data_IF_356883045217
#
_entry.id   IF_356883045217
#
_cell.length_a   1.000
_cell.length_b   1.000
_cell.length_c   1.000
_cell.angle_alpha   90.00
_cell.angle_beta   90.00
_cell.angle_gamma   90.00
#
_symmetry.space_group_name_H-M   'P 1'
#
loop_
_entity.id
_entity.type
_entity.pdbx_description
1 polymer ?
#
# COMPACT_ATOMS: atom_id res chain seq x y z
N UNK A 1 1.47 -4.49 -5.48
CA UNK A 1 0.22 -5.17 -6.96
C UNK A 1 -1.10 -5.05 -6.62
N UNK A 2 -2.41 -4.31 -7.19
CA UNK A 2 -2.85 -3.47 -7.55
C UNK A 2 -4.10 -4.75 -6.95
N UNK A 3 -4.99 -4.60 -6.00
CA UNK A 3 -6.39 -5.81 -5.72
C UNK A 3 -6.75 -5.96 -7.19
N UNK A 4 -7.11 -7.32 -7.26
CA UNK A 4 -8.01 -7.39 -8.37
C UNK A 4 -8.95 -6.65 -8.60
N UNK A 5 -9.88 -6.15 -7.44
CA UNK A 5 -11.02 -5.36 -8.24
C UNK A 5 -10.65 -4.00 -8.69
N UNK A 6 -9.42 -3.09 -8.60
CA UNK A 6 -8.87 -2.04 -9.09
C UNK A 6 -7.89 -2.03 -10.44
N UNK A 7 -7.14 -3.83 -10.67
CA UNK A 7 -6.91 -4.10 -11.44
C UNK A 7 -7.76 -4.25 -12.95
N UNK A 8 -8.99 -4.78 -12.44
CA UNK A 8 -9.78 -4.92 -13.81
C UNK A 8 -10.93 -3.79 -14.36
N UNK A 9 -11.02 -2.90 -12.97
CA UNK A 9 -11.87 -1.75 -13.41
C UNK A 9 -10.95 -0.46 -14.03
N UNK A 10 -9.35 -0.63 -13.95
CA UNK A 10 -8.67 0.27 -14.62
C UNK A 10 -8.35 -0.25 -15.47
N UNK A 11 -7.81 -1.56 -16.22
CA UNK A 11 -7.66 -2.52 -17.58
C UNK A 11 -9.26 -1.92 -18.46
N UNK A 12 -10.48 -1.92 -18.44
CA UNK A 12 -11.44 -2.25 -18.80
C UNK A 12 -11.76 0.02 -18.91
N UNK A 13 -11.83 0.73 -17.79
CA UNK A 13 -11.45 1.86 -18.32
C UNK A 13 -10.54 2.23 -19.15
N UNK A 14 -9.40 1.96 -19.13
CA UNK A 14 -8.20 2.30 -20.06
C UNK A 14 -8.09 2.21 -21.34
N UNK A 15 -9.27 0.82 -21.43
CA UNK A 15 -9.19 0.07 -22.92
C UNK A 15 -10.85 0.91 -23.21
N UNK A 16 -11.00 1.52 -22.66
CA UNK A 16 -13.37 1.58 -22.91
C UNK A 16 -13.83 0.75 -23.44
N UNK A 17 -13.26 -0.51 -22.69
CA UNK A 17 -14.19 -1.93 -22.51
C UNK A 17 -15.16 -1.61 -22.01
N UNK A 18 -16.67 -2.16 -22.05
CA UNK A 18 -17.70 -3.02 -21.46
C UNK A 18 -17.53 -3.90 -20.65
N UNK A 19 -17.98 -4.99 -19.47
CA UNK A 19 -17.62 -5.83 -18.43
C UNK A 19 -17.64 -7.12 -19.53
N UNK A 20 -18.46 -7.05 -20.26
CA UNK A 20 -18.79 -7.78 -21.55
C UNK A 20 -17.60 -7.76 -22.54
N UNK A 21 -16.73 -6.76 -23.07
CA UNK A 21 -15.74 -6.69 -24.16
C UNK A 21 -14.66 -7.51 -23.63
N UNK A 22 -14.27 -6.98 -21.79
CA UNK A 22 -13.32 -7.08 -21.22
C UNK A 22 -12.95 -9.09 -20.83
N UNK A 23 -14.46 -9.33 -21.06
CA UNK A 23 -14.66 -10.70 -20.95
C UNK A 23 -14.21 -11.60 -22.00
N UNK A 24 -14.71 -11.08 -22.98
CA UNK A 24 -14.43 -11.85 -24.63
C UNK A 24 -12.92 -12.09 -24.23
N UNK A 25 -12.24 -10.63 -24.28
CA UNK A 25 -10.90 -10.81 -24.26
C UNK A 25 -9.62 -11.89 -23.80
N UNK A 26 -10.41 -11.99 -22.30
CA UNK A 26 -9.76 -12.60 -21.60
C UNK A 26 -10.38 -14.27 -21.28
N UNK A 27 -11.29 -14.54 -22.58
CA UNK A 27 -11.72 -16.04 -22.40
C UNK A 27 -12.72 -16.27 -21.86
N UNK A 28 -13.58 -15.73 -20.94
CA UNK A 28 -14.11 -15.56 -19.65
C UNK A 28 -15.66 -15.18 -19.55
N UNK A 29 -16.38 -15.41 -18.62
CA UNK A 29 -17.76 -15.53 -18.85
C UNK A 29 -18.33 -13.96 -18.46
N UNK A 30 -18.86 -12.97 -18.46
CA UNK A 30 -19.42 -11.52 -18.23
C UNK A 30 -19.73 -11.69 -16.47
N UNK A 31 -20.23 -12.89 -15.90
CA UNK A 31 -19.99 -13.00 -14.36
C UNK A 31 -18.95 -13.13 -13.51
N UNK A 32 -18.10 -13.81 -14.41
CA UNK A 32 -16.86 -13.53 -13.75
C UNK A 32 -16.08 -12.14 -13.47
N UNK A 33 -16.14 -11.62 -14.86
CA UNK A 33 -15.30 -10.23 -14.59
C UNK A 33 -16.07 -9.43 -13.47
N UNK A 34 -17.42 -9.41 -13.41
CA UNK A 34 -18.27 -8.94 -12.71
C UNK A 34 -17.73 -9.41 -11.07
N UNK A 35 -17.84 -10.10 -10.86
CA UNK A 35 -17.47 -11.02 -9.33
C UNK A 35 -16.07 -10.91 -9.28
N UNK A 36 -15.04 -10.74 -10.03
CA UNK A 36 -13.80 -10.22 -9.45
C UNK A 36 -13.59 -8.31 -9.75
N UNK A 37 -14.80 -7.88 -10.09
CA UNK A 37 -14.44 -6.41 -9.98
C UNK A 37 -15.34 -6.04 -8.46
N UNK A 38 -16.25 -7.23 -8.25
CA UNK A 38 -16.80 -7.35 -6.50
C UNK A 38 -15.88 -7.89 -5.78
N UNK A 39 -15.31 -7.96 -5.97
CA UNK A 39 -13.92 -8.80 -5.02
C UNK A 39 -14.56 -9.91 -4.05
N UNK A 40 -15.77 -11.14 -5.37
CA UNK A 40 -16.15 -11.84 -5.03
C UNK A 40 -15.66 -13.25 -5.27
N UNK A 41 -14.82 -13.18 -6.06
CA UNK A 41 -13.59 -14.08 -6.34
C UNK A 41 -12.42 -14.01 -6.93
N UNK A 42 -11.30 -14.32 -7.20
CA UNK A 42 -10.25 -13.73 -7.72
C UNK A 42 -9.85 -14.54 -8.77
N UNK A 43 -9.29 -13.96 -10.01
CA UNK A 43 -8.75 -14.65 -10.63
C UNK A 43 -7.65 -15.92 -10.68
N UNK A 44 -7.69 -16.90 -11.36
CA UNK A 44 -6.80 -17.67 -11.55
C UNK A 44 -5.28 -17.66 -11.95
N UNK A 45 -4.51 -18.41 -11.32
CA UNK A 45 -3.17 -17.46 -11.57
C UNK A 45 -2.96 -17.17 -12.98
N UNK A 46 -3.20 -17.90 -14.15
CA UNK A 46 -3.41 -17.71 -15.64
C UNK A 46 -3.71 -16.08 -15.82
N UNK A 47 -4.97 -16.39 -15.40
CA UNK A 47 -5.72 -15.00 -15.72
C UNK A 47 -5.39 -13.87 -15.18
N UNK A 48 -4.67 -13.90 -14.06
CA UNK A 48 -3.96 -13.16 -13.04
C UNK A 48 -2.97 -12.54 -13.92
N UNK A 49 -1.94 -13.28 -14.73
CA UNK A 49 -0.96 -13.00 -15.32
C UNK A 49 -1.41 -12.08 -16.06
N UNK A 50 -1.92 -12.88 -17.14
CA UNK A 50 -2.65 -12.10 -18.58
C UNK A 50 -3.04 -10.57 -18.21
N UNK A 51 -4.13 -10.33 -17.19
CA UNK A 51 -4.59 -9.04 -16.35
C UNK A 51 -3.56 -8.29 -16.19
N UNK A 52 -2.31 -8.80 -15.66
CA UNK A 52 -0.75 -7.89 -15.20
C UNK A 52 0.00 -7.66 -16.53
N UNK A 53 -0.11 -8.09 -17.64
CA UNK A 53 0.30 -7.88 -19.01
C UNK A 53 -0.31 -6.71 -19.96
N UNK A 54 -1.77 -7.28 -19.55
CA UNK A 54 -2.54 -6.25 -20.27
C UNK A 54 -2.59 -4.40 -19.55
N UNK A 55 -2.32 -4.56 -18.09
CA UNK A 55 -1.94 -3.55 -17.42
C UNK A 55 -0.80 -3.15 -17.83
N UNK A 56 0.41 -3.77 -18.06
CA UNK A 56 1.33 -3.13 -18.62
C UNK A 56 1.93 -2.55 -19.72
N UNK A 57 0.86 -3.15 -20.41
CA UNK A 57 0.40 -2.64 -22.10
C UNK A 57 -0.21 -1.13 -22.14
N UNK A 58 -0.73 -1.45 -20.78
CA UNK A 58 -1.63 0.21 -21.25
C UNK A 58 -1.16 1.06 -19.97
N UNK A 59 0.66 0.99 -19.59
CA UNK A 59 0.66 1.86 -18.82
C UNK A 59 0.15 2.35 -17.67
N UNK A 60 -0.78 0.99 -16.85
CA UNK A 60 -1.88 1.17 -16.01
C UNK A 60 -0.78 1.16 -14.59
N UNK A 61 -0.39 2.31 -14.46
CA UNK A 61 1.03 2.32 -13.39
C UNK A 61 0.35 1.53 -11.94
N UNK A 62 1.16 1.09 -11.47
CA UNK A 62 0.57 0.28 -9.79
C UNK A 62 0.51 1.58 -8.98
N UNK A 63 -0.13 1.96 -8.51
CA UNK A 63 -0.58 3.09 -7.42
C UNK A 63 0.18 2.33 -6.08
N UNK A 64 1.03 2.97 -5.81
CA UNK A 64 1.61 2.94 -4.19
C UNK A 64 0.90 3.32 -3.32
N UNK A 65 0.41 2.71 -2.18
CA UNK A 65 -0.99 3.15 -1.26
C UNK A 65 0.14 3.06 -0.21
N UNK A 66 0.43 4.46 0.40
CA UNK A 66 1.33 4.51 1.75
C UNK A 66 0.18 5.03 2.75
N UNK A 67 0.53 4.29 3.77
CA UNK A 67 -0.41 4.45 4.72
C UNK A 67 0.49 5.25 6.03
N UNK A 68 0.22 6.03 6.32
CA UNK A 68 1.12 6.89 7.34
C UNK A 68 0.45 6.94 9.33
N UNK A 69 0.92 6.28 10.28
CA UNK A 69 -0.05 6.11 11.61
C UNK A 69 0.54 6.72 11.89
N UNK A 70 0.16 8.07 12.34
CA UNK A 70 0.96 8.88 13.57
C UNK A 70 -0.14 9.77 14.57
N UNK A 71 -0.27 10.13 16.02
CA UNK A 71 -1.09 11.29 15.92
C UNK A 71 -0.92 12.50 15.88
N UNK A 72 -0.13 12.40 15.14
CA UNK A 72 0.40 14.15 15.04
C UNK A 72 0.28 13.93 13.13
N UNK A 73 -0.26 14.87 13.00
CA UNK A 73 -0.95 15.16 11.18
C UNK A 73 0.24 15.69 10.13
N UNK A 74 1.17 16.45 11.09
CA UNK A 74 2.05 17.15 10.27
C UNK A 74 2.80 16.13 9.53
N UNK A 75 3.15 14.66 10.30
CA UNK A 75 3.54 13.56 9.37
C UNK A 75 2.95 13.59 7.92
N UNK A 76 1.62 12.98 7.83
CA UNK A 76 1.56 12.81 6.76
C UNK A 76 1.43 13.76 5.87
N UNK A 77 1.05 14.86 6.20
CA UNK A 77 1.91 15.85 4.91
C UNK A 77 2.86 15.86 4.67
N UNK A 78 4.14 15.94 5.26
CA UNK A 78 5.49 16.04 5.26
C UNK A 78 5.24 14.63 4.08
N UNK A 79 4.48 13.57 4.26
CA UNK A 79 4.38 12.29 3.55
C UNK A 79 4.00 12.79 2.32
N UNK A 80 3.16 13.44 1.94
CA UNK A 80 2.23 13.74 0.96
C UNK A 80 2.95 14.82 0.01
N UNK A 81 3.88 15.90 0.60
CA UNK A 81 4.71 16.92 -0.05
C UNK A 81 5.99 15.75 -0.18
N UNK A 82 6.49 14.64 -0.14
CA UNK A 82 7.41 14.30 -0.67
C UNK A 82 6.71 13.22 -1.60
N UNK A 83 5.89 12.60 -1.34
CA UNK A 83 5.24 11.67 -2.89
C UNK A 83 5.16 12.42 -3.91
N UNK A 84 4.43 13.53 -3.63
CA UNK A 84 4.72 14.82 -5.49
C UNK A 84 5.21 14.86 -5.94
N UNK A 85 6.72 14.90 -5.58
CA UNK A 85 7.86 15.37 -6.14
C UNK A 85 8.44 13.97 -6.64
N UNK A 86 7.43 13.41 -6.86
CA UNK A 86 8.01 11.72 -7.83
C UNK A 86 6.41 11.88 -8.89
N UNK A 87 7.12 11.58 -9.95
CA UNK A 87 6.66 11.28 -11.18
C UNK A 87 5.43 9.61 -11.52
N UNK A 88 5.00 9.53 -10.52
CA UNK A 88 4.58 8.28 -10.08
C UNK A 88 3.07 8.44 -9.53
N UNK A 89 2.50 7.36 -9.78
CA UNK A 89 0.99 7.21 -9.07
C UNK A 89 1.27 7.33 -7.59
N UNK A 90 0.88 7.72 -6.72
CA UNK A 90 1.22 7.74 -4.98
C UNK A 90 0.02 8.49 -4.21
N UNK A 91 -0.84 7.39 -3.67
CA UNK A 91 -1.91 7.78 -3.07
C UNK A 91 -1.24 7.67 -1.42
N UNK A 92 -2.11 9.12 -0.91
CA UNK A 92 -1.04 8.72 0.80
C UNK A 92 -2.71 9.04 1.71
N UNK A 93 -2.58 8.04 2.57
CA UNK A 93 -3.97 7.81 3.72
C UNK A 93 -3.11 7.91 4.97
N UNK A 94 -3.66 8.31 5.75
CA UNK A 94 -3.43 8.80 7.17
C UNK A 94 -4.48 8.16 8.13
N UNK A 95 -3.76 7.39 9.04
CA UNK A 95 -4.40 7.22 11.15
C UNK A 95 -4.43 8.06 11.99
N UNK A 96 -5.01 8.66 12.93
CA UNK A 96 -4.29 9.11 14.12
C UNK A 96 -4.17 8.68 15.28
N UNK A 97 -4.21 7.46 14.85
CA UNK A 97 -4.10 5.84 15.99
C UNK A 97 -4.28 4.93 15.28
N UNK A 98 -3.20 3.86 16.35
CA UNK A 98 -2.96 2.27 15.76
C UNK A 98 -3.73 1.48 15.54
N UNK A 99 -5.13 2.15 16.19
CA UNK A 99 -6.48 1.10 15.86
C UNK A 99 -7.26 1.29 14.81
N UNK A 100 -7.67 2.95 13.98
CA UNK A 100 -7.77 3.26 12.88
C UNK A 100 -6.68 2.64 12.11
N UNK A 101 -5.65 2.88 12.02
CA UNK A 101 -4.24 2.49 11.09
C UNK A 101 -4.79 1.18 10.84
N UNK A 102 -4.86 0.06 12.25
CA UNK A 102 -5.07 -1.68 11.45
C UNK A 102 -6.68 -1.72 10.27
N UNK A 103 -7.59 -0.81 10.74
CA UNK A 103 -8.73 -1.24 9.78
C UNK A 103 -8.22 -0.42 8.89
N UNK A 104 -7.54 0.35 8.54
CA UNK A 104 -7.34 1.16 7.23
C UNK A 104 -6.35 0.42 6.31
N UNK A 105 -5.20 -0.58 7.26
CA UNK A 105 -4.48 -1.47 6.70
C UNK A 105 -5.08 -2.93 6.04
N UNK A 106 -6.19 -3.17 6.68
CA UNK A 106 -6.97 -4.19 6.05
C UNK A 106 -7.98 -3.77 4.58
N UNK A 107 -8.31 -3.00 4.90
CA UNK A 107 -9.15 -2.07 3.40
C UNK A 107 -8.37 -1.72 2.26
N UNK A 108 -7.34 -0.77 3.14
CA UNK A 108 -6.62 -0.24 1.78
C UNK A 108 -5.26 -1.20 1.67
N UNK A 109 -5.25 -1.98 2.11
CA UNK A 109 -4.00 -3.06 1.64
C UNK A 109 -2.80 -2.26 1.57
N UNK A 110 -2.35 -1.52 2.09
CA UNK A 110 -1.05 -0.42 1.72
C UNK A 110 0.29 -1.14 1.35
N UNK A 111 1.31 -0.66 0.50
CA UNK A 111 2.34 -1.30 0.41
C UNK A 111 3.46 -0.80 1.01
N UNK A 112 3.40 0.71 1.44
CA UNK A 112 4.23 0.70 2.43
C UNK A 112 3.19 1.75 3.68
N UNK A 113 4.20 1.35 4.92
CA UNK A 113 3.31 1.62 6.06
C UNK A 113 4.76 2.68 6.77
N UNK A 114 4.70 4.36 6.83
CA UNK A 114 5.38 4.97 8.22
C UNK A 114 4.14 4.51 9.36
N UNK A 115 4.99 4.15 10.45
CA UNK A 115 4.26 3.50 11.51
C UNK A 115 5.09 4.56 12.75
N UNK A 116 4.30 6.08 13.89
CA UNK A 116 5.35 6.27 14.86
C UNK A 116 5.28 5.18 15.65
N UNK A 117 6.26 4.98 16.36
CA UNK A 117 6.53 4.30 17.73
C UNK A 117 5.39 4.60 18.56
N UNK A 118 5.62 6.05 19.26
CA UNK A 118 4.74 6.68 20.60
C UNK A 118 3.42 7.51 20.27
N UNK A 119 2.73 6.86 20.42
CA UNK A 119 1.12 7.15 20.38
C UNK A 119 0.43 7.00 21.45
N UNK A 120 -0.48 7.53 21.80
CA UNK A 120 -1.78 7.25 22.61
C UNK A 120 -2.44 6.09 22.09
N UNK A 121 -2.95 5.30 23.51
CA UNK A 121 -3.29 3.68 23.19
C UNK A 121 -2.75 2.79 22.81
N UNK A 122 -2.39 2.24 21.73
CA UNK A 122 -1.93 1.21 21.42
C UNK A 122 -0.26 1.80 20.38
N UNK A 123 0.28 1.34 21.11
CA UNK A 123 2.31 2.39 20.78
C UNK A 123 1.82 1.11 19.09
N UNK A 124 2.96 2.03 18.19
CA UNK A 124 3.30 1.64 16.87
C UNK A 124 4.06 -0.23 16.89
N UNK A 125 4.59 -0.45 17.96
CA UNK A 125 5.12 -2.00 17.85
C UNK A 125 4.81 -2.54 18.57
N UNK A 126 3.03 -2.88 19.28
CA UNK A 126 1.64 -3.15 18.86
C UNK A 126 1.05 -3.30 17.81
N UNK A 127 1.10 -2.92 17.07
CA UNK A 127 0.45 -2.51 15.79
C UNK A 127 1.56 -3.50 14.82
N UNK A 128 2.86 -3.21 14.51
CA UNK A 128 3.19 -3.68 13.68
C UNK A 128 3.43 -5.32 14.02
N UNK A 129 3.32 -5.72 15.56
CA UNK A 129 2.66 -7.45 15.76
C UNK A 129 1.68 -7.87 15.25
N UNK A 130 0.63 -6.71 15.12
CA UNK A 130 -0.78 -7.29 14.83
C UNK A 130 -0.78 -7.48 13.11
N UNK A 131 -0.29 -6.15 12.65
CA UNK A 131 -0.29 -6.64 10.72
C UNK A 131 -0.05 -7.63 10.41
N UNK A 132 0.71 -9.30 11.10
CA UNK A 132 0.56 -10.31 10.37
C UNK A 132 -0.71 -10.91 10.69
N UNK A 133 -1.66 -10.53 11.35
CA UNK A 133 -3.52 -10.89 11.42
C UNK A 133 -4.81 -10.22 10.89
N UNK A 134 -3.79 -9.40 10.17
CA UNK A 134 -5.20 -8.37 9.24
C UNK A 134 -5.29 -9.25 7.58
N UNK A 135 -6.61 -9.53 7.45
CA UNK A 135 -6.42 -10.42 6.67
C UNK A 135 -6.69 -9.72 5.29
N UNK A 136 -6.01 -10.25 4.25
CA UNK A 136 -5.53 -9.83 2.75
C UNK A 136 -4.96 -8.97 2.95
N UNK A 137 -3.82 -8.69 4.17
CA UNK A 137 -2.67 -7.70 3.44
C UNK A 137 -1.39 -8.43 3.07
N UNK A 138 -1.18 -7.78 2.16
CA UNK A 138 -0.34 -8.50 1.25
C UNK A 138 1.32 -8.20 1.41
N UNK A 139 2.22 -8.11 0.61
CA UNK A 139 3.83 -7.94 1.46
C UNK A 139 3.62 -6.16 1.49
N UNK A 140 3.21 -5.63 3.00
CA UNK A 140 3.83 -4.76 3.52
C UNK A 140 4.89 -4.23 3.83
N UNK A 141 6.02 -3.53 3.33
CA UNK A 141 7.01 -2.79 4.03
C UNK A 141 6.61 -1.47 5.01
N UNK A 142 7.14 -1.77 6.68
CA UNK A 142 6.83 -1.02 7.40
C UNK A 142 8.18 -0.29 7.75
N UNK A 143 7.98 1.24 7.77
CA UNK A 143 9.05 2.11 8.56
C UNK A 143 8.57 2.39 9.52
N UNK A 144 9.38 2.35 10.45
CA UNK A 144 9.18 3.23 11.98
C UNK A 144 9.66 4.68 11.85
N UNK A 145 8.65 5.48 12.16
CA UNK A 145 9.17 6.74 12.75
C UNK A 145 9.41 7.04 14.35
N UNK A 146 9.96 7.74 14.73
CA UNK A 146 9.79 8.15 16.30
C UNK A 146 11.22 9.21 16.55
N UNK A 147 10.37 10.17 17.29
CA UNK A 147 11.36 10.98 18.13
C UNK A 147 12.45 10.26 19.29
N UNK A 148 11.57 9.16 19.57
CA UNK A 148 12.72 8.15 20.92
C UNK A 148 13.60 7.90 20.11
N UNK A 149 14.82 8.53 20.93
CA UNK A 149 16.60 7.81 21.00
C UNK A 149 16.66 6.85 21.82
N UNK A 150 15.98 6.47 22.60
CA UNK A 150 15.48 4.98 23.68
C UNK A 150 16.55 3.43 22.88
N UNK A 151 17.52 3.43 23.77
CA UNK A 151 17.94 1.70 22.43
C UNK A 151 17.39 0.86 22.66
N UNK A 152 16.36 1.06 23.82
CA UNK A 152 15.27 0.25 23.90
C UNK A 152 14.29 -0.22 23.12
N UNK A 153 13.97 1.11 22.73
CA UNK A 153 13.40 1.08 21.30
C UNK A 153 13.71 0.84 20.36
N UNK A 154 14.74 1.42 19.89
CA UNK A 154 15.17 1.41 18.39
C UNK A 154 15.80 -0.30 18.79
N UNK A 155 15.71 -1.04 19.81
CA UNK A 155 16.28 -2.15 20.03
C UNK A 155 15.39 -3.10 19.24
N UNK A 156 14.10 -2.64 20.00
CA UNK A 156 12.59 -3.44 19.92
C UNK A 156 12.36 -3.23 18.13
N UNK A 157 12.24 -1.95 17.42
CA UNK A 157 11.96 -1.71 16.51
C UNK A 157 12.77 -2.69 15.69
N UNK A 158 14.39 -2.84 15.86
CA UNK A 158 14.75 -3.43 15.12
C UNK A 158 14.91 -4.84 14.88
N UNK A 159 14.53 -5.33 15.84
CA UNK A 159 13.96 -6.83 16.44
C UNK A 159 12.51 -7.13 15.20
N UNK A 160 11.93 -6.35 15.13
CA UNK A 160 10.74 -6.35 13.75
C UNK A 160 10.77 -6.64 12.49
N UNK A 161 12.39 -6.06 12.57
CA UNK A 161 12.99 -6.52 10.68
C UNK A 161 12.66 -5.42 9.94
N UNK A 162 11.99 -4.36 10.71
CA UNK A 162 11.29 -2.97 9.73
C UNK A 162 12.63 -2.00 10.16
N UNK A 163 12.58 -0.85 9.16
CA UNK A 163 13.33 0.25 8.68
C UNK A 163 13.07 1.11 9.94
N UNK A 164 13.66 1.90 10.91
CA UNK A 164 13.54 3.17 11.46
C UNK A 164 14.42 4.56 10.95
N UNK A 165 13.19 5.61 11.19
CA UNK A 165 13.33 7.12 10.77
C UNK A 165 13.32 7.53 12.05
N UNK A 166 14.34 8.57 12.29
CA UNK A 166 14.38 9.52 13.44
C UNK A 166 13.48 11.13 12.98
N UNK A 167 12.97 11.44 13.94
CA UNK A 167 12.17 12.76 13.88
C UNK A 167 13.21 13.64 14.24
N UNK A 168 13.18 14.77 13.52
CA UNK A 168 12.28 15.51 12.40
C UNK A 168 12.53 14.87 11.41
N UNK A 169 11.15 14.64 10.20
CA UNK A 169 11.46 14.10 9.20
C UNK A 169 12.05 15.06 7.84
N UNK A 170 13.09 14.56 7.05
CA UNK A 170 13.35 15.22 6.02
C UNK A 170 13.06 14.85 4.98
N UNK A 171 12.15 15.85 4.20
CA UNK A 171 11.59 15.27 2.79
C UNK A 171 12.33 14.22 1.45
N UNK A 172 13.93 14.49 1.74
CA UNK A 172 14.81 13.69 0.79
C UNK A 172 14.87 12.51 1.59
N UNK A 173 14.96 11.92 2.62
CA UNK A 173 14.75 10.90 3.29
C UNK A 173 13.64 10.34 2.75
N UNK A 174 12.48 10.74 3.49
CA UNK A 174 10.86 10.12 2.82
C UNK A 174 11.03 10.11 1.39
N UNK A 175 10.99 11.09 0.54
CA UNK A 175 11.25 10.63 -0.94
C UNK A 175 11.78 9.41 -1.23
N UNK A 176 13.27 9.49 -0.74
CA UNK A 176 13.99 7.97 -1.01
C UNK A 176 13.81 7.36 -0.95
N UNK A 177 12.42 6.49 0.41
CA UNK A 177 11.59 5.88 1.11
C UNK A 177 10.97 5.23 0.08
N UNK A 178 10.07 6.08 -0.83
CA UNK A 178 8.90 6.13 -1.29
C UNK A 178 9.11 5.45 -2.73
N UNK A 179 10.26 6.03 -2.99
CA UNK A 179 11.09 6.12 -4.83
C UNK A 179 10.99 4.62 -4.46
N UNK A 180 12.48 4.07 -3.62
CA UNK A 180 12.77 2.97 -3.29
C UNK A 180 11.47 1.44 -3.45
N UNK A 181 10.68 1.83 -2.43
CA UNK A 181 8.81 1.03 -2.34
C UNK A 181 8.24 1.08 -3.49
N UNK A 182 8.26 2.23 -4.83
CA UNK A 182 8.29 2.38 -5.89
C UNK A 182 8.47 1.55 -6.78
N UNK A 183 9.91 0.93 -6.77
CA UNK A 183 11.03 0.24 -7.84
C UNK A 183 10.55 -0.93 -7.00
N UNK A 184 10.54 -1.78 -6.20
CA UNK A 184 10.28 -2.89 -5.38
C UNK A 184 8.56 -3.32 -6.03
N UNK A 185 8.04 -2.60 -5.64
CA UNK A 185 6.23 -2.42 -6.58
C UNK A 185 6.48 -3.05 -8.25
N UNK A 186 7.33 -2.26 -8.41
CA UNK A 186 7.48 -2.65 -9.90
C UNK A 186 7.92 -3.21 -10.64
N UNK A 187 8.74 -3.75 -10.09
CA UNK A 187 9.53 -5.13 -10.09
C UNK A 187 8.80 -6.46 -9.98
N UNK A 188 7.55 -6.85 -9.66
CA UNK A 188 6.81 -7.52 -9.05
C UNK A 188 5.66 -8.24 -10.30
#
# INVERSE_FOLDING_TARGET
MLPTTDLVSRIRAANGDTQEGLARRLGVSYPTINAWERGRSEPTPRHRRTLEELAAELDIVHELVVLVIDDDPVTAELVRAAATDLDAAVSVESALDGWEGLVKCGSLQPSLLFLDIMMPGIDGLEVARRLPSVEGLGELRVVFVTASQSPDVLSRAAALGNAVIAKPLELDTLTSVIAQSLSEVSAR
#
